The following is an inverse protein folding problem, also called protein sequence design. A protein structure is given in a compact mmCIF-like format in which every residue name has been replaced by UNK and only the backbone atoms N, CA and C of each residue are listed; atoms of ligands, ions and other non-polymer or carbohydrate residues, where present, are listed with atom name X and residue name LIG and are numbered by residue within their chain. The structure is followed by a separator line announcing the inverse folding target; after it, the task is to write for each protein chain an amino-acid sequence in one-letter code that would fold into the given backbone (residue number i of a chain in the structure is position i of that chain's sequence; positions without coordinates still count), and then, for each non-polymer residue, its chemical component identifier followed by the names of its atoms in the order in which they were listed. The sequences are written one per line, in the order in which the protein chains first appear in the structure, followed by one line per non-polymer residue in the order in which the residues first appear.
data_IF_956454236602
#
_entry.id   IF_956454236602
#
_cell.length_a   1.000
_cell.length_b   1.000
_cell.length_c   1.000
_cell.angle_alpha   90.00
_cell.angle_beta   90.00
_cell.angle_gamma   90.00
#
_symmetry.space_group_name_H-M   'P 1'
#
loop_
_entity.id
_entity.type
_entity.pdbx_description
1 polymer ?
#
# COMPACT_ATOMS: atom_id res chain seq x y z
N UNK A 1 -7.16 -25.00 1.01
CA UNK A 1 -5.70 -24.46 1.55
C UNK A 1 -4.72 -24.51 0.56
N UNK A 2 -4.18 -23.87 -0.34
CA UNK A 2 -3.04 -23.77 -1.65
C UNK A 2 -1.67 -24.51 -0.90
N UNK A 3 -1.07 -25.46 -1.55
CA UNK A 3 0.25 -25.50 -0.75
C UNK A 3 1.21 -24.59 -1.96
N UNK A 4 1.60 -24.24 -1.36
CA UNK A 4 2.77 -23.38 -1.56
C UNK A 4 4.22 -24.02 -2.68
N UNK A 5 4.52 -23.45 -3.40
CA UNK A 5 6.13 -23.76 -3.76
C UNK A 5 6.60 -22.71 -4.43
N UNK A 6 8.17 -22.62 -3.90
CA UNK A 6 9.01 -21.73 -4.84
C UNK A 6 8.87 -21.92 -5.99
N UNK A 7 8.81 -20.53 -6.77
CA UNK A 7 8.91 -20.61 -8.36
C UNK A 7 10.41 -19.86 -8.56
N UNK A 8 11.32 -19.82 -7.97
CA UNK A 8 12.47 -19.77 -8.65
C UNK A 8 13.80 -19.45 -7.23
N UNK A 9 14.33 -21.02 -7.39
CA UNK A 9 14.82 -21.45 -6.22
C UNK A 9 16.33 -20.34 -6.04
N UNK A 10 17.26 -19.87 -7.11
CA UNK A 10 18.48 -19.29 -7.40
C UNK A 10 17.66 -17.57 -6.90
N UNK A 11 16.52 -16.92 -6.64
CA UNK A 11 16.39 -16.00 -6.29
C UNK A 11 15.39 -15.38 -4.91
N UNK A 12 15.29 -16.67 -3.81
CA UNK A 12 14.59 -16.96 -2.63
C UNK A 12 14.93 -15.19 -2.35
N UNK A 13 13.68 -14.06 -1.87
CA UNK A 13 13.79 -13.00 -1.13
C UNK A 13 14.92 -13.31 0.51
N UNK A 14 15.36 -12.52 0.34
CA UNK A 14 15.77 -12.74 2.19
C UNK A 14 16.05 -11.63 2.30
N UNK A 15 16.07 -10.68 3.92
CA UNK A 15 16.24 -9.40 4.26
C UNK A 15 17.61 -9.26 4.69
N UNK A 16 17.98 -8.42 3.78
CA UNK A 16 19.39 -8.02 3.96
C UNK A 16 19.59 -6.53 4.08
N UNK A 17 19.47 -6.56 5.59
CA UNK A 17 20.38 -4.76 5.86
C UNK A 17 19.05 -3.77 5.77
N UNK A 18 17.90 -3.49 6.04
CA UNK A 18 17.06 -3.00 6.07
C UNK A 18 16.14 -2.69 7.73
N UNK A 19 15.22 -1.94 8.12
CA UNK A 19 14.39 -1.70 9.13
C UNK A 19 13.07 -1.54 8.92
N UNK A 20 12.82 -1.27 7.18
CA UNK A 20 11.39 -1.52 6.65
C UNK A 20 10.91 -2.58 6.02
N UNK A 21 9.65 -2.89 7.02
CA UNK A 21 8.86 -4.01 7.29
C UNK A 21 7.72 -3.57 7.16
N UNK A 22 6.55 -4.10 6.91
CA UNK A 22 4.96 -4.09 6.71
C UNK A 22 4.50 -5.38 7.54
N UNK A 23 3.72 -4.85 9.54
CA UNK A 23 3.50 -5.83 9.69
C UNK A 23 2.19 -6.68 9.09
N UNK A 24 2.36 -8.55 9.33
CA UNK A 24 0.92 -8.89 8.70
C UNK A 24 -0.47 -8.15 9.07
N UNK A 25 -0.23 -7.77 10.49
CA UNK A 25 -1.78 -7.57 10.53
C UNK A 25 -1.92 -5.79 9.85
N UNK A 26 -1.39 -5.23 8.98
CA UNK A 26 -1.72 -4.33 7.82
C UNK A 26 -2.51 -4.67 6.67
N UNK A 27 -2.80 -6.43 6.83
CA UNK A 27 -3.56 -6.93 5.87
C UNK A 27 -4.45 -7.54 6.78
N UNK A 28 -4.01 -7.80 7.95
CA UNK A 28 -5.43 -9.05 8.43
C UNK A 28 -6.14 -8.03 9.30
N UNK A 29 -6.25 -7.10 9.49
CA UNK A 29 -6.86 -5.78 10.85
C UNK A 29 -7.73 -5.05 9.55
N UNK A 30 -7.30 -5.45 8.05
CA UNK A 30 -8.22 -4.18 7.50
C UNK A 30 -7.36 -2.78 6.90
N UNK A 31 -6.45 -2.44 7.17
CA UNK A 31 -5.57 -1.24 6.91
C UNK A 31 -5.51 -0.93 5.58
N UNK A 32 -5.22 -1.96 4.91
CA UNK A 32 -4.83 -2.11 3.41
C UNK A 32 -6.20 -2.02 2.63
N UNK A 33 -7.53 -2.39 2.67
CA UNK A 33 -8.56 -2.67 2.44
C UNK A 33 -9.08 -0.72 2.55
N UNK A 34 -8.97 0.03 3.61
CA UNK A 34 -9.18 1.02 4.13
C UNK A 34 -8.67 2.07 3.38
N UNK A 35 -7.33 2.06 2.84
CA UNK A 35 -6.83 3.14 2.21
C UNK A 35 -6.77 2.92 0.23
N UNK A 36 -6.90 4.14 -0.09
CA UNK A 36 -6.95 4.50 -1.89
C UNK A 36 -5.12 4.24 -2.36
N UNK A 37 -5.46 3.74 -3.41
CA UNK A 37 -4.29 3.29 -4.27
C UNK A 37 -3.47 4.10 -3.93
N UNK A 38 -3.84 5.75 -4.14
CA UNK A 38 -2.36 6.72 -3.73
C UNK A 38 -1.85 6.66 -2.25
N UNK A 39 -2.43 6.46 -1.57
CA UNK A 39 -2.53 6.22 0.05
C UNK A 39 -1.75 4.89 0.37
N UNK A 40 -1.99 3.68 -0.32
CA UNK A 40 -1.12 2.61 -0.11
C UNK A 40 0.30 3.11 -0.81
N UNK A 41 0.31 3.38 -2.20
CA UNK A 41 1.60 3.53 -2.67
C UNK A 41 2.31 4.87 -1.81
N UNK A 42 2.01 5.73 -1.42
CA UNK A 42 3.28 6.65 -0.32
C UNK A 42 3.18 6.22 0.82
N UNK A 43 2.03 5.51 1.51
CA UNK A 43 2.71 4.91 2.76
C UNK A 43 3.73 3.66 2.55
N UNK A 44 4.10 2.43 1.51
CA UNK A 44 4.65 2.12 1.00
C UNK A 44 5.45 2.31 0.82
N UNK A 45 6.12 3.38 0.36
CA UNK A 45 7.20 4.21 -0.31
C UNK A 45 7.73 4.82 1.03
N UNK A 46 6.91 5.74 2.10
CA UNK A 46 7.75 6.07 3.82
C UNK A 46 8.21 4.97 3.85
N UNK A 47 7.42 3.80 4.34
CA UNK A 47 7.92 2.21 4.93
C UNK A 47 9.69 2.14 4.13
N UNK A 48 9.39 2.09 2.56
CA UNK A 48 10.78 1.74 1.76
C UNK A 48 11.72 3.20 2.42
N UNK A 49 11.40 4.01 2.33
CA UNK A 49 12.86 5.03 2.60
C UNK A 49 13.04 5.61 4.53
N UNK A 50 12.24 4.64 4.94
CA UNK A 50 12.14 4.96 6.58
C UNK A 50 13.62 4.21 7.48
N UNK A 51 13.84 4.82 8.04
CA UNK A 51 15.13 4.64 8.78
C UNK A 51 14.42 3.70 10.21
N UNK A 52 15.09 3.26 10.99
CA UNK A 52 14.69 2.28 12.46
C UNK A 52 13.27 2.75 13.15
N UNK A 53 12.89 3.91 13.05
CA UNK A 53 12.29 4.92 14.21
C UNK A 53 10.53 4.89 13.00
N UNK A 54 11.21 4.84 11.85
CA UNK A 54 9.80 5.45 10.62
C UNK A 54 10.34 6.41 10.35
N UNK A 55 11.29 7.26 10.27
CA UNK A 55 11.75 8.14 9.64
C UNK A 55 11.70 8.35 8.46
N UNK A 56 11.32 9.39 7.32
CA UNK A 56 11.58 10.01 6.35
C UNK A 56 12.16 11.38 6.21
N UNK A 57 12.96 11.72 5.47
CA UNK A 57 13.00 13.22 5.12
C UNK A 57 13.08 13.44 3.69
N UNK A 58 12.35 12.93 2.93
CA UNK A 58 11.84 13.53 1.12
C UNK A 58 11.26 14.60 0.84
N UNK A 59 11.47 14.99 0.56
CA UNK A 59 10.40 16.41 0.00
C UNK A 59 9.27 15.91 -0.64
N UNK A 60 8.35 17.09 -0.75
CA UNK A 60 6.76 16.68 -1.63
C UNK A 60 7.49 16.65 -3.45
N UNK A 61 8.46 17.27 -3.79
CA UNK A 61 8.74 17.39 -5.12
C UNK A 61 9.70 15.70 -5.67
N UNK A 62 10.62 15.69 -4.62
CA UNK A 62 10.92 14.19 -5.03
C UNK A 62 9.64 13.10 -5.04
N UNK A 63 8.59 13.11 -3.66
CA UNK A 63 7.80 12.09 -3.48
C UNK A 63 6.86 12.08 -4.73
N UNK A 64 6.09 13.00 -5.55
CA UNK A 64 5.75 13.44 -6.37
C UNK A 64 6.30 13.06 -7.89
N UNK A 65 7.46 13.13 -7.81
CA UNK A 65 8.54 13.00 -9.25
C UNK A 65 8.08 11.65 -9.28
N UNK A 66 8.89 10.49 -8.02
CA UNK A 66 9.21 9.31 -7.71
C UNK A 66 7.47 8.16 -7.69
N UNK A 67 6.82 9.38 -7.69
CA UNK A 67 5.11 8.51 -7.43
C UNK A 67 4.45 8.60 -8.62
N UNK A 68 4.50 9.58 -9.68
CA UNK A 68 3.88 10.42 -10.37
C UNK A 68 2.72 10.46 -10.40
N UNK A 69 2.72 11.51 -8.85
CA UNK A 69 1.82 11.92 -8.27
C UNK A 69 1.45 13.25 -9.01
N UNK A 70 0.35 13.89 -9.18
CA UNK A 70 -0.06 14.97 -9.08
C UNK A 70 -0.25 16.05 -7.26
N UNK A 71 0.40 17.49 -7.36
CA UNK A 71 0.05 17.79 -6.23
C UNK A 71 -1.06 17.66 -5.11
N UNK A 72 -2.41 17.66 -5.86
CA UNK A 72 -3.21 17.01 -4.98
C UNK A 72 -3.68 15.80 -5.04
N UNK A 73 -3.46 14.99 -5.41
CA UNK A 73 -2.59 13.49 -5.30
C UNK A 73 -2.34 13.17 -4.07
N UNK A 74 -1.08 13.94 -3.81
CA UNK A 74 0.11 13.75 -2.69
C UNK A 74 -0.65 14.31 -1.57
N UNK A 75 -1.30 15.58 -1.56
CA UNK A 75 -2.32 16.13 -0.58
C UNK A 75 -3.32 15.45 -0.10
N UNK A 76 -4.32 14.83 -1.03
CA UNK A 76 -5.26 13.91 -0.74
C UNK A 76 -4.64 12.71 0.32
N UNK A 77 -3.64 12.16 -0.04
CA UNK A 77 -2.78 10.81 0.12
C UNK A 77 -2.20 10.77 1.08
N UNK A 78 -1.67 12.34 1.92
CA UNK A 78 -0.59 12.43 2.68
C UNK A 78 -1.71 12.66 3.65
N UNK A 79 -2.87 13.78 3.90
CA UNK A 79 -3.94 13.98 4.82
C UNK A 79 -4.22 12.85 5.12
N UNK A 80 -5.09 11.92 4.19
CA UNK A 80 -5.68 10.50 4.05
C UNK A 80 -5.07 9.83 4.97
N UNK A 81 -3.46 9.64 5.17
CA UNK A 81 -2.34 8.92 5.97
C UNK A 81 -2.55 9.35 7.09
N UNK A 82 -2.65 10.95 7.43
CA UNK A 82 -2.83 11.36 9.20
C UNK A 82 -3.68 10.94 9.71
N UNK A 83 -5.12 11.68 8.95
CA UNK A 83 -6.16 10.97 9.40
C UNK A 83 -6.69 9.62 9.99
N UNK A 84 -5.94 8.77 9.32
CA UNK A 84 -5.92 7.13 9.98
C UNK A 84 -4.84 7.01 11.01
N UNK A 85 -4.13 7.37 11.41
CA UNK A 85 -2.89 7.47 12.82
C UNK A 85 -1.91 6.55 11.81
N UNK A 86 -1.56 6.69 10.53
CA UNK A 86 -0.73 5.63 9.78
C UNK A 86 0.74 6.43 9.78
N UNK A 87 0.70 7.66 9.22
CA UNK A 87 2.09 8.33 9.41
C UNK A 87 2.00 9.46 10.52
N UNK A 88 2.86 10.16 11.04
CA UNK A 88 2.92 11.69 11.43
C UNK A 88 4.14 12.91 10.51
N UNK A 89 3.35 14.06 10.05
CA UNK A 89 4.19 15.11 9.23
C UNK A 89 4.00 15.99 9.91
N UNK A 90 5.19 16.85 10.21
CA UNK A 90 5.58 18.17 10.94
C UNK A 90 5.75 19.05 9.66
N UNK A 91 5.89 19.00 8.77
CA UNK A 91 6.07 19.82 7.50
C UNK A 91 7.47 19.24 6.71
N UNK A 92 8.02 18.89 7.56
CA UNK A 92 9.76 18.69 7.07
C UNK A 92 9.72 17.20 7.33
N UNK A 93 9.84 16.80 8.22
CA UNK A 93 10.08 14.70 8.48
C UNK A 93 8.32 14.06 8.55
N UNK A 94 8.71 13.02 7.79
CA UNK A 94 7.77 12.24 8.20
C UNK A 94 8.00 10.84 9.10
N UNK A 95 7.32 10.41 10.29
CA UNK A 95 7.42 9.00 10.70
C UNK A 95 5.79 8.32 10.25
N UNK A 96 6.50 6.88 9.94
CA UNK A 96 5.98 5.93 9.67
C UNK A 96 5.25 5.05 11.31
N UNK A 97 4.19 5.71 11.57
CA UNK A 97 3.55 5.02 13.28
C UNK A 97 3.31 3.97 13.29
N UNK A 98 3.25 3.57 14.65
CA UNK A 98 3.01 1.75 14.99
C UNK A 98 1.31 2.04 14.46
N UNK A 99 0.97 0.55 13.87
CA UNK A 99 -0.32 0.41 13.32
C UNK A 99 -1.14 0.76 14.67
N UNK A 100 -2.31 1.30 14.76
CA UNK A 100 -3.53 1.36 16.06
C UNK A 100 -4.10 -0.15 16.16
N UNK A 101 -4.22 -0.05 17.43
CA UNK A 101 -4.58 -1.57 17.86
C UNK A 101 -6.09 -1.33 17.77
N UNK A 102 -7.13 -0.36 17.63
CA UNK A 102 -8.42 -1.13 16.82
C UNK A 102 -8.36 -1.42 15.21
N UNK A 103 -8.66 -2.61 14.88
CA UNK A 103 -8.95 -2.90 13.85
C UNK A 103 -10.31 -2.21 13.35
N UNK A 104 -9.76 -2.03 11.96
CA UNK A 104 -10.75 -1.27 10.92
C UNK A 104 -11.77 -2.72 10.67
N UNK A 105 -12.68 -2.44 10.74
CA UNK A 105 -14.04 -3.20 11.01
C UNK A 105 -14.19 -3.40 9.28
N UNK A 106 -13.92 -3.60 8.19
CA UNK A 106 -14.09 -4.07 6.98
C UNK A 106 -14.33 -5.38 6.86
N UNK A 107 -15.68 -5.14 6.26
CA UNK A 107 -16.05 -6.58 5.40
C UNK A 107 -15.55 -6.93 4.06
N UNK A 108 -14.60 -7.94 3.82
CA UNK A 108 -13.84 -8.68 2.68
C UNK A 108 -14.84 -9.18 2.44
N UNK A 109 -15.15 -8.68 0.55
CA UNK A 109 -16.59 -9.06 0.07
C UNK A 109 -15.95 -10.52 -0.26
N UNK A 110 -16.61 -11.87 0.02
CA UNK A 110 -16.10 -12.95 0.58
C UNK A 110 -16.95 -13.70 -1.06
N UNK A 111 -16.29 -13.51 -2.24
CA UNK A 111 -16.28 -14.31 -3.26
C UNK A 111 -14.97 -13.54 -4.20
N UNK A 112 -14.25 -14.07 -5.16
CA UNK A 112 -13.45 -13.92 -6.43
C UNK A 112 -14.61 -13.32 -7.57
N UNK A 113 -15.28 -12.58 -7.94
CA UNK A 113 -15.82 -12.68 -9.13
C UNK A 113 -15.41 -11.51 -9.61
N UNK A 114 -14.24 -10.95 -9.45
CA UNK A 114 -13.61 -10.18 -10.45
C UNK A 114 -12.79 -11.06 -11.44
N UNK A 115 -12.67 -12.53 -11.75
CA UNK A 115 -11.95 -13.16 -12.34
C UNK A 115 -13.17 -13.42 -13.17
N UNK A 116 -14.46 -13.39 -12.83
CA UNK A 116 -15.74 -14.21 -13.71
C UNK A 116 -16.40 -13.18 -14.77
N UNK A 117 -15.93 -11.84 -14.18
CA UNK A 117 -17.00 -10.64 -14.51
C UNK A 117 -15.76 -9.77 -16.01
N UNK A 118 -14.16 -10.25 -15.71
CA UNK A 118 -13.89 -10.19 -16.78
C UNK A 118 -13.71 -11.01 -17.86
N UNK A 119 -14.34 -12.27 -17.65
CA UNK A 119 -14.18 -12.91 -19.02
C UNK A 119 -15.77 -12.40 -19.90
N UNK A 120 -16.42 -12.54 -18.78
CA UNK A 120 -17.88 -12.01 -19.70
C UNK A 120 -17.81 -10.94 -20.24
N UNK A 121 -16.80 -9.67 -19.89
CA UNK A 121 -16.72 -8.39 -20.60
C UNK A 121 -16.00 -8.90 -22.10
N UNK A 122 -14.91 -9.54 -21.93
CA UNK A 122 -14.17 -9.81 -23.22
C UNK A 122 -14.83 -10.93 -24.39
N UNK A 123 -16.04 -11.62 -23.80
CA UNK A 123 -16.61 -12.45 -24.57
C UNK A 123 -17.86 -11.66 -25.51
N UNK A 124 -18.76 -10.42 -24.80
CA UNK A 124 -19.11 -9.31 -25.67
C UNK A 124 -18.75 -8.37 -26.57
N UNK A 125 -17.59 -8.02 -26.78
CA UNK A 125 -16.61 -7.15 -27.34
C UNK A 125 -16.11 -7.52 -28.60
N UNK A 126 -15.91 -8.77 -29.30
CA UNK A 126 -16.10 -9.18 -30.45
C UNK A 126 -16.81 -8.89 -31.70
N UNK A 127 -17.76 -8.13 -31.42
CA UNK A 127 -18.65 -7.94 -32.26
C UNK A 127 -18.96 -7.00 -32.83
N UNK A 128 -18.20 -5.40 -32.12
CA UNK A 128 -18.32 -4.00 -32.88
C UNK A 128 -16.72 -3.61 -33.12
N UNK A 129 -16.72 -3.72 -33.85
CA UNK A 129 -15.51 -2.92 -35.45
C UNK A 129 -14.46 -2.54 -35.21
#
# INVERSE_FOLDING_TARGET
MIKKRILNPERVRHIKGGFSFIPHRFLSDGFLVSLSQKEILLYFFLILVSDRNGISFYSYDCICSLLQFSLDDYLEARHGLIEKDLIAFDGTLFQVLELPKDTLKISIPKNDPATIMKTIRQSFNEDET
#
